data_IF_450531983531
#
_entry.id   IF_450531983531
#
_cell.length_a   1.000
_cell.length_b   1.000
_cell.length_c   1.000
_cell.angle_alpha   90.00
_cell.angle_beta   90.00
_cell.angle_gamma   90.00
#
_symmetry.space_group_name_H-M   'P 1'
#
loop_
_entity.id
_entity.type
_entity.pdbx_description
1 polymer ?
#
# COMPACT_ATOMS: atom_id res chain seq x y z
N UNK A 1 -7.50 9.36 -1.98
CA UNK A 1 -7.99 8.27 -1.78
C UNK A 1 -8.20 8.50 0.48
N UNK A 2 -8.93 6.94 0.41
CA UNK A 2 -9.68 6.91 1.53
C UNK A 2 -8.37 6.18 2.46
N UNK A 3 -7.57 5.63 1.65
CA UNK A 3 -6.34 4.90 2.51
C UNK A 3 -5.15 5.46 1.62
N UNK A 4 -4.17 5.00 2.54
CA UNK A 4 -2.98 4.72 1.58
C UNK A 4 -1.97 3.53 2.64
N UNK A 5 -0.59 3.79 2.43
CA UNK A 5 0.89 2.85 3.02
C UNK A 5 1.95 3.58 2.59
N UNK A 6 3.25 3.41 3.39
CA UNK A 6 4.90 2.96 3.08
C UNK A 6 4.65 1.96 2.86
N UNK A 7 4.35 0.57 2.77
CA UNK A 7 4.89 -0.85 3.33
C UNK A 7 5.20 -0.84 1.98
N UNK A 8 6.47 -1.85 1.99
CA UNK A 8 7.08 -2.22 0.92
C UNK A 8 7.02 -3.69 0.68
N UNK A 9 6.67 -3.83 -0.42
CA UNK A 9 6.10 -5.26 -0.95
C UNK A 9 7.62 -6.60 -0.51
N UNK A 10 8.83 -5.87 -0.82
CA UNK A 10 10.04 -6.49 -1.04
C UNK A 10 10.59 -7.27 0.97
N UNK A 11 9.59 -6.27 2.08
CA UNK A 11 9.46 -6.71 3.52
C UNK A 11 8.81 -7.70 3.86
N UNK A 12 7.67 -8.23 3.22
CA UNK A 12 7.14 -9.15 3.11
C UNK A 12 7.05 -10.35 2.85
N UNK A 13 8.10 -10.34 2.15
CA UNK A 13 8.69 -11.80 1.77
C UNK A 13 9.90 -12.25 2.91
N UNK A 14 9.56 -13.41 3.51
CA UNK A 14 10.07 -13.86 4.63
C UNK A 14 10.42 -15.47 4.52
N UNK A 15 12.28 -15.96 4.36
CA UNK A 15 12.18 -17.31 4.61
C UNK A 15 11.32 -17.83 4.62
N UNK A 16 10.66 -19.54 4.61
CA UNK A 16 9.82 -20.35 5.12
C UNK A 16 10.89 -21.65 5.33
N UNK A 17 11.77 -22.00 6.39
CA UNK A 17 12.39 -22.81 6.56
C UNK A 17 12.44 -24.46 5.78
N UNK A 18 12.87 -24.38 4.58
CA UNK A 18 12.70 -25.93 3.97
C UNK A 18 14.04 -25.28 2.42
N UNK A 19 14.89 -25.89 2.68
CA UNK A 19 15.84 -25.89 1.59
C UNK A 19 15.19 -25.79 0.22
N UNK A 20 14.64 -26.71 -0.29
CA UNK A 20 14.10 -27.10 -1.62
C UNK A 20 13.27 -25.38 -1.80
N UNK A 21 12.74 -24.46 -1.02
CA UNK A 21 12.30 -22.92 -0.75
C UNK A 21 12.81 -22.17 -1.17
N UNK A 22 14.61 -22.30 -0.77
CA UNK A 22 16.00 -21.53 -1.09
C UNK A 22 15.65 -20.41 -2.06
N UNK A 23 15.86 -21.34 -3.13
CA UNK A 23 15.79 -21.35 -4.56
C UNK A 23 14.70 -20.20 -5.38
N UNK A 24 13.46 -21.05 -4.46
CA UNK A 24 12.21 -20.00 -5.07
C UNK A 24 12.53 -18.77 -4.56
N UNK A 25 12.72 -18.70 -3.05
CA UNK A 25 13.01 -17.28 -2.41
C UNK A 25 13.94 -16.00 -2.65
N UNK A 26 14.69 -17.06 -3.19
CA UNK A 26 16.13 -15.63 -3.77
C UNK A 26 15.23 -15.53 -5.35
N UNK A 27 14.69 -16.11 -6.20
CA UNK A 27 13.77 -15.70 -7.17
C UNK A 27 12.59 -14.41 -7.08
N UNK A 28 11.94 -14.86 -5.85
CA UNK A 28 11.18 -13.66 -5.23
C UNK A 28 11.68 -12.81 -5.31
N UNK A 29 12.78 -12.51 -4.19
CA UNK A 29 13.56 -11.47 -4.07
C UNK A 29 13.97 -10.58 -5.01
N UNK A 30 14.65 -11.22 -5.97
CA UNK A 30 15.30 -10.69 -7.10
C UNK A 30 14.19 -9.76 -8.12
N UNK A 31 12.50 -10.47 -7.92
CA UNK A 31 11.33 -9.99 -8.81
C UNK A 31 10.76 -9.47 -8.26
N UNK A 32 10.85 -9.01 -6.90
CA UNK A 32 10.44 -8.06 -5.88
C UNK A 32 10.90 -6.86 -5.54
N UNK A 33 12.04 -6.84 -5.61
CA UNK A 33 13.62 -5.84 -5.94
C UNK A 33 13.23 -4.96 -7.07
N UNK A 34 13.27 -5.62 -8.13
CA UNK A 34 12.90 -5.16 -9.63
C UNK A 34 11.60 -4.34 -10.11
N UNK A 35 10.05 -5.04 -9.02
CA UNK A 35 9.52 -4.56 -9.34
C UNK A 35 8.43 -3.41 -8.62
N UNK A 36 9.18 -3.69 -7.15
CA UNK A 36 8.80 -2.88 -6.07
C UNK A 36 10.35 -1.86 -4.82
N UNK A 37 9.75 -0.49 -4.64
CA UNK A 37 10.93 -0.04 -3.89
C UNK A 37 10.76 -0.31 -2.44
N UNK A 38 12.20 0.06 -2.03
CA UNK A 38 12.17 -0.42 -0.56
C UNK A 38 11.49 0.46 0.04
N UNK A 39 11.19 0.12 1.80
CA UNK A 39 10.61 0.89 2.41
C UNK A 39 11.18 2.14 3.19
N UNK A 40 10.82 3.66 2.83
CA UNK A 40 9.07 3.67 2.60
C UNK A 40 8.84 3.71 1.13
N UNK A 41 7.68 2.92 0.59
CA UNK A 41 6.95 2.62 -0.57
C UNK A 41 6.02 3.84 -0.91
N UNK A 42 5.55 4.88 -0.17
CA UNK A 42 4.46 5.83 -0.37
C UNK A 42 3.51 5.34 -1.33
N UNK A 43 2.38 5.03 -1.34
CA UNK A 43 1.19 4.42 -2.12
C UNK A 43 0.13 4.65 -1.93
N UNK A 44 -1.53 4.71 -2.62
CA UNK A 44 -2.65 4.74 -2.20
C UNK A 44 -3.08 3.23 -1.89
N UNK A 45 -4.01 3.13 -1.29
CA UNK A 45 -4.81 1.79 -1.80
C UNK A 45 -5.85 1.76 -2.62
N UNK A 46 -5.39 0.84 -3.46
CA UNK A 46 -6.43 0.40 -4.43
C UNK A 46 -8.22 -0.13 -4.31
N UNK A 47 -8.13 -0.56 -3.11
CA UNK A 47 -9.62 -0.67 -2.36
C UNK A 47 -10.55 0.41 -2.95
N UNK A 48 -9.93 1.18 -2.63
CA UNK A 48 -10.84 2.49 -2.99
C UNK A 48 -9.92 3.94 -3.14
N UNK A 49 -10.80 4.35 -4.53
CA UNK A 49 -9.97 6.16 -4.36
C UNK A 49 -11.23 7.25 -5.40
N UNK A 50 -10.77 8.03 -5.42
CA UNK A 50 -11.35 8.83 -6.58
C UNK A 50 -10.46 9.35 -7.33
N UNK A 51 -10.65 9.39 -9.00
CA UNK A 51 -9.83 9.85 -10.06
C UNK A 51 -10.49 10.52 -10.97
N UNK A 52 -9.85 11.33 -12.31
CA UNK A 52 -10.79 11.72 -13.48
C UNK A 52 -10.47 10.34 -14.13
N UNK A 53 -11.30 9.59 -15.19
CA UNK A 53 -11.71 8.61 -15.72
C UNK A 53 -10.50 8.54 -16.69
N UNK A 54 -10.74 9.51 -17.57
CA UNK A 54 -9.30 9.60 -18.71
C UNK A 54 -7.80 9.53 -18.35
N UNK A 55 -7.59 9.89 -17.20
CA UNK A 55 -6.14 9.74 -16.43
C UNK A 55 -6.20 8.07 -15.90
N UNK A 56 -7.28 7.70 -15.67
CA UNK A 56 -7.13 6.46 -14.83
C UNK A 56 -7.12 5.34 -16.06
N UNK A 57 -7.80 5.55 -16.76
CA UNK A 57 -7.83 5.08 -18.43
C UNK A 57 -6.41 4.62 -19.31
N UNK A 58 -5.80 6.26 -19.27
CA UNK A 58 -4.36 6.27 -19.75
C UNK A 58 -3.46 5.54 -18.91
N UNK A 59 -3.52 5.06 -17.56
CA UNK A 59 -2.96 4.57 -16.47
C UNK A 59 -2.83 3.47 -16.61
N UNK A 60 -4.55 2.49 -17.05
CA UNK A 60 -4.40 0.84 -17.08
C UNK A 60 -4.61 0.62 -18.50
N UNK A 61 -5.28 1.13 -19.78
CA UNK A 61 -5.08 0.38 -20.64
C UNK A 61 -3.93 -0.34 -21.44
N UNK A 62 -2.77 -0.27 -21.09
CA UNK A 62 -1.81 -0.96 -21.41
C UNK A 62 -0.74 -1.82 -20.75
N UNK A 63 -1.70 -1.81 -19.45
CA UNK A 63 -1.50 -3.03 -18.26
C UNK A 63 -2.14 -4.29 -17.79
N UNK A 64 -1.03 -5.46 -17.90
CA UNK A 64 -1.83 -6.64 -17.68
C UNK A 64 -2.22 -7.09 -16.05
N UNK A 65 -3.53 -7.33 -16.17
CA UNK A 65 -3.97 -7.40 -14.61
C UNK A 65 -4.51 -9.04 -14.89
N UNK A 66 -3.78 -10.27 -14.87
CA UNK A 66 -4.28 -11.63 -14.92
C UNK A 66 -3.73 -12.40 -13.85
N UNK A 67 -3.59 -11.65 -12.41
CA UNK A 67 -2.92 -12.15 -11.02
C UNK A 67 -2.78 -11.38 -10.11
N UNK A 68 -3.12 -11.44 -9.14
CA UNK A 68 -2.32 -10.52 -7.69
C UNK A 68 -1.05 -10.26 -8.07
N UNK A 69 0.03 -10.78 -8.44
CA UNK A 69 1.03 -10.03 -8.67
C UNK A 69 1.32 -9.04 -9.64
N UNK A 70 0.35 -8.60 -10.66
CA UNK A 70 0.00 -7.71 -11.18
C UNK A 70 -0.69 -6.61 -10.39
N UNK A 71 -1.82 -7.24 -10.04
CA UNK A 71 -2.47 -6.43 -9.22
C UNK A 71 -1.83 -5.11 -8.24
N UNK A 72 -0.68 -5.78 -7.11
CA UNK A 72 0.28 -5.44 -6.41
C UNK A 72 0.81 -4.47 -7.12
N UNK A 73 1.29 -4.69 -8.41
CA UNK A 73 2.64 -3.90 -8.79
C UNK A 73 1.31 -2.37 -9.42
N UNK A 74 0.36 -2.69 -9.82
CA UNK A 74 -0.46 -1.32 -10.28
C UNK A 74 -0.44 -0.87 -8.69
N UNK A 75 -1.10 -1.04 -7.45
CA UNK A 75 -0.77 -0.76 -6.31
C UNK A 75 0.01 0.12 -5.46
N UNK A 76 1.11 -0.78 -5.80
CA UNK A 76 2.87 -0.15 -4.54
C UNK A 76 3.92 -0.69 -5.31
N UNK A 77 3.56 -0.81 -7.06
CA UNK A 77 5.04 -0.77 -7.38
C UNK A 77 5.69 -0.07 -7.95
N UNK A 78 6.93 0.07 -8.38
CA UNK A 78 7.99 1.21 -9.20
C UNK A 78 6.91 2.45 -10.18
N UNK A 79 5.80 1.15 -11.18
CA UNK A 79 5.23 1.67 -11.94
C UNK A 79 3.94 1.77 -11.48
N UNK A 80 3.42 1.72 -10.41
CA UNK A 80 2.17 1.57 -9.93
C UNK A 80 1.33 3.15 -10.03
N UNK A 81 0.14 3.26 -9.55
CA UNK A 81 -0.81 4.19 -9.57
C UNK A 81 -0.51 5.37 -8.67
N UNK A 82 0.33 5.72 -8.16
CA UNK A 82 0.54 6.29 -7.35
C UNK A 82 1.95 7.72 -8.05
N UNK A 83 3.04 6.66 -8.31
CA UNK A 83 4.00 6.68 -8.97
C UNK A 83 3.64 7.13 -10.53
N UNK A 84 2.49 6.83 -10.71
CA UNK A 84 2.71 7.46 -12.62
C UNK A 84 1.99 9.00 -12.35
N UNK A 85 0.95 9.12 -10.98
CA UNK A 85 0.10 10.49 -10.64
C UNK A 85 1.08 10.96 -10.38
N UNK A 86 2.22 10.64 -9.38
CA UNK A 86 3.40 12.03 -9.29
C UNK A 86 4.16 12.32 -10.64
N UNK A 87 4.54 11.36 -11.19
CA UNK A 87 5.13 11.70 -12.45
C UNK A 87 4.61 12.82 -13.55
N UNK A 88 3.48 12.56 -13.47
CA UNK A 88 2.25 13.49 -13.88
C UNK A 88 2.19 15.11 -12.94
N UNK A 89 2.95 15.37 -11.96
CA UNK A 89 2.48 16.14 -11.50
C UNK A 89 1.11 16.47 -10.72
N UNK A 90 0.26 15.09 -9.94
CA UNK A 90 -1.16 15.80 -9.67
C UNK A 90 -0.55 15.06 -8.13
N UNK A 91 -1.46 16.36 -7.51
CA UNK A 91 -1.01 15.96 -6.12
C UNK A 91 -2.11 15.40 -5.67
N UNK A 92 -1.67 13.80 -4.57
CA UNK A 92 -2.52 12.82 -4.22
C UNK A 92 -2.93 13.14 -2.44
N UNK A 93 -4.39 13.11 -2.66
CA UNK A 93 -4.49 12.98 -0.94
C UNK A 93 -5.27 12.04 -0.22
N UNK A 94 -4.89 11.75 0.79
CA UNK A 94 -5.51 10.82 1.54
C UNK A 94 -6.75 11.61 2.09
N UNK A 95 -8.12 11.20 2.35
CA UNK A 95 -8.80 12.01 3.15
C UNK A 95 -9.58 10.86 4.18
N UNK A 96 -10.19 11.63 5.30
CA UNK A 96 -10.41 10.78 6.24
C UNK A 96 -12.40 11.01 6.33
N UNK A 97 -12.54 10.53 7.59
CA UNK A 97 -14.19 10.47 7.54
C UNK A 97 -14.33 11.83 8.02
N UNK A 98 -13.33 12.27 8.39
CA UNK A 98 -14.03 13.78 9.01
C UNK A 98 -14.00 15.17 7.94
N UNK A 99 -13.77 14.64 6.67
CA UNK A 99 -13.38 15.39 5.27
C UNK A 99 -11.87 15.84 5.12
N UNK A 100 -10.94 15.40 6.24
CA UNK A 100 -10.00 16.16 6.16
C UNK A 100 -9.08 15.82 5.08
N UNK A 101 -8.35 16.54 4.48
CA UNK A 101 -7.27 15.92 3.34
C UNK A 101 -5.70 15.60 4.16
N UNK A 102 -4.68 14.83 3.82
CA UNK A 102 -3.28 15.33 4.23
C UNK A 102 -2.55 14.40 2.98
N UNK A 103 -1.51 15.29 2.69
CA UNK A 103 -0.17 15.27 2.14
C UNK A 103 0.25 13.98 2.25
N UNK A 104 1.16 13.67 1.54
CA UNK A 104 1.84 12.08 1.24
C UNK A 104 2.47 12.07 2.76
N UNK A 105 3.30 13.22 3.02
CA UNK A 105 4.16 13.27 4.30
C UNK A 105 3.28 12.68 5.48
N UNK A 106 2.09 13.34 5.58
CA UNK A 106 1.09 13.58 6.48
C UNK A 106 0.38 12.53 6.63
N UNK A 107 0.01 11.48 5.78
CA UNK A 107 -1.07 10.48 5.55
C UNK A 107 -0.51 9.68 6.35
N UNK A 108 0.10 9.32 7.77
CA UNK A 108 -0.24 8.43 8.31
C UNK A 108 -0.97 9.26 9.78
N UNK A 109 -1.06 10.54 9.57
CA UNK A 109 -2.07 11.47 10.18
C UNK A 109 -3.39 11.56 10.00
N UNK A 110 -3.77 10.51 8.78
CA UNK A 110 -5.24 10.25 8.47
C UNK A 110 -6.12 9.31 9.54
N UNK A 111 -5.54 8.77 9.90
CA UNK A 111 -6.23 7.77 11.14
C UNK A 111 -6.78 6.47 10.26
N UNK A 112 -6.71 6.83 8.93
CA UNK A 112 -7.74 5.59 7.54
C UNK A 112 -7.38 4.29 7.77
N UNK A 113 -5.66 4.28 8.32
CA UNK A 113 -5.15 2.87 7.98
C UNK A 113 -3.90 2.46 8.86
N UNK A 114 -4.38 1.31 9.66
CA UNK A 114 -3.36 0.42 10.45
C UNK A 114 -3.00 1.74 11.88
N UNK A 115 -4.00 2.52 12.41
CA UNK A 115 -3.73 3.07 13.45
C UNK A 115 -3.99 2.83 14.90
N UNK A 116 -3.63 3.00 15.96
CA UNK A 116 -3.87 2.46 17.06
C UNK A 116 -4.90 2.87 18.10
N UNK A 117 -5.95 3.73 17.69
CA UNK A 117 -6.88 4.50 18.61
C UNK A 117 -8.16 4.82 17.85
N UNK A 118 -8.10 5.14 16.73
CA UNK A 118 -9.57 5.50 16.23
C UNK A 118 -8.89 5.31 14.58
N UNK A 119 -10.23 4.39 13.86
CA UNK A 119 -9.85 4.10 12.17
C UNK A 119 -10.77 4.81 11.91
N UNK A 120 -10.35 6.23 11.53
CA UNK A 120 -11.37 7.83 10.30
C UNK A 120 -11.12 6.85 9.00
N UNK A 121 -11.08 5.84 8.61
CA UNK A 121 -11.37 5.30 7.75
C UNK A 121 -13.22 5.38 7.18
N UNK A 122 -12.88 5.88 5.86
CA UNK A 122 -14.32 5.98 5.24
C UNK A 122 -14.64 4.97 4.38
N UNK A 123 -13.48 3.90 4.37
CA UNK A 123 -14.31 2.23 3.76
C UNK A 123 -13.43 1.44 4.63
N UNK A 124 -14.13 0.64 4.79
CA UNK A 124 -13.66 -0.93 5.94
C UNK A 124 -13.07 -1.72 4.70
N UNK A 125 -11.95 -2.50 4.37
CA UNK A 125 -11.83 -3.99 4.11
C UNK A 125 -11.29 -4.48 5.17
N UNK A 126 -11.07 -5.56 4.17
CA UNK A 126 -10.77 -6.91 5.33
C UNK A 126 -9.36 -6.61 5.98
N UNK A 127 -8.54 -5.99 5.49
CA UNK A 127 -7.46 -5.83 6.57
C UNK A 127 -8.02 -4.67 7.75
N UNK A 128 -8.37 -3.92 7.56
CA UNK A 128 -8.59 -2.67 8.41
C UNK A 128 -9.50 -3.99 9.55
N UNK A 129 -10.86 -4.45 9.03
CA UNK A 129 -11.39 -4.80 9.95
C UNK A 129 -10.63 -6.47 10.34
N UNK A 130 -9.48 -6.98 10.01
CA UNK A 130 -8.78 -7.52 10.32
C UNK A 130 -7.69 -6.90 11.57
N UNK A 131 -7.10 -5.64 11.24
CA UNK A 131 -6.35 -5.02 12.21
C UNK A 131 -7.11 -4.50 13.38
N UNK A 132 -8.48 -4.12 13.52
CA UNK A 132 -9.42 -3.91 14.66
C UNK A 132 -9.85 -5.46 15.48
N UNK A 133 -9.09 -6.37 15.19
CA UNK A 133 -9.19 -7.50 15.92
C UNK A 133 -8.10 -8.04 16.74
N UNK A 134 -7.11 -7.34 16.20
CA UNK A 134 -5.50 -7.52 17.11
C UNK A 134 -5.42 -7.06 18.14
N UNK A 135 -4.54 -7.76 18.93
CA UNK A 135 -4.28 -7.29 20.92
C UNK A 135 -2.49 -5.87 20.36
N UNK A 136 -2.84 -5.18 21.00
CA UNK A 136 -1.35 -4.09 21.23
C UNK A 136 -0.36 -3.99 21.00
N UNK A 137 0.13 -5.12 20.92
CA UNK A 137 1.02 -5.71 20.48
C UNK A 137 1.47 -5.69 19.29
N UNK A 138 0.23 -6.32 18.53
CA UNK A 138 -0.03 -6.65 16.96
C UNK A 138 0.09 -5.18 16.40
N UNK A 139 -1.03 -4.48 16.99
CA UNK A 139 -1.24 -3.00 16.62
C UNK A 139 -0.43 -2.32 16.13
N UNK A 140 1.16 -2.40 17.18
CA UNK A 140 2.21 -1.50 17.10
C UNK A 140 3.13 -2.20 15.82
N UNK A 141 3.31 -3.12 15.72
CA UNK A 141 3.99 -3.98 14.90
C UNK A 141 3.36 -3.46 13.31
N UNK A 142 1.99 -3.83 13.28
CA UNK A 142 1.37 -3.46 12.27
C UNK A 142 1.74 -2.20 11.54
N UNK A 143 1.52 -0.61 12.17
CA UNK A 143 1.75 0.32 12.33
C UNK A 143 3.12 0.80 12.00
N UNK A 144 4.11 0.00 13.02
CA UNK A 144 5.52 0.52 12.39
C UNK A 144 5.46 -0.27 11.03
N UNK A 145 5.31 -1.11 10.61
CA UNK A 145 5.39 -1.82 9.24
C UNK A 145 5.08 -1.27 8.21
N UNK A 146 3.49 -0.38 8.25
CA UNK A 146 2.81 0.41 8.16
C UNK A 146 3.29 1.90 7.83
N UNK A 147 3.47 2.39 8.41
CA UNK A 147 4.43 3.63 8.59
C UNK A 147 5.52 4.08 9.04
N UNK A 148 6.20 3.17 9.06
CA UNK A 148 7.64 3.09 9.82
C UNK A 148 7.57 3.98 11.31
N UNK A 149 6.60 4.02 11.97
CA UNK A 149 6.43 4.75 13.42
C UNK A 149 5.74 3.96 14.29
N UNK A 150 5.58 4.21 15.57
CA UNK A 150 5.51 3.61 16.51
C UNK A 150 4.20 3.73 17.25
#
# INVERSE_FOLDING_TARGET
APMASYESMNDSIKLKYKFHKFIRFIWRKIIFKKNFDNFPNPHIRTSSFLINSKIFYNFIKNKKLNNKFDTLKIESGKNGLTKFLKRKNFNIFVVNFDGVKFQEQDWYKSETYNYLKKNKAIISDKYTRNYSKLNNLEKIKMRKKTWGKN
#
